data_IF_638012632786
#
_entry.id   IF_638012632786
#
_cell.length_a   1.000
_cell.length_b   1.000
_cell.length_c   1.000
_cell.angle_alpha   90.00
_cell.angle_beta   90.00
_cell.angle_gamma   90.00
#
_symmetry.space_group_name_H-M   'P 1'
#
loop_
_entity.id
_entity.type
_entity.pdbx_description
1 polymer ?
#
# COMPACT_ATOMS: atom_id res chain seq x y z
N UNK A 1 81.86 -93.86 -34.09
CA UNK A 1 82.25 -95.50 -34.18
C UNK A 1 81.23 -95.84 -34.07
N UNK A 2 80.66 -96.66 -35.01
CA UNK A 2 81.77 -97.56 -36.05
C UNK A 2 81.62 -98.96 -35.18
N UNK A 3 81.01 -100.32 -36.11
CA UNK A 3 81.29 -101.52 -36.54
C UNK A 3 81.22 -102.34 -34.44
N UNK A 4 80.50 -103.53 -34.80
CA UNK A 4 80.50 -104.64 -36.13
C UNK A 4 80.71 -105.72 -35.40
N UNK A 5 79.96 -107.16 -36.28
CA UNK A 5 80.55 -108.14 -36.57
C UNK A 5 80.87 -109.20 -35.49
N UNK A 6 80.24 -110.05 -35.56
CA UNK A 6 80.59 -111.67 -36.39
C UNK A 6 80.91 -112.67 -34.92
N UNK A 7 80.73 -113.70 -35.54
CA UNK A 7 81.29 -115.01 -35.01
C UNK A 7 80.74 -116.20 -33.42
N UNK A 8 80.23 -116.95 -34.25
CA UNK A 8 80.71 -118.51 -33.35
C UNK A 8 82.22 -118.78 -33.50
N UNK A 9 82.38 -119.28 -32.52
CA UNK A 9 82.72 -121.20 -32.79
C UNK A 9 82.29 -122.12 -31.62
N UNK A 10 82.81 -122.89 -32.02
CA UNK A 10 83.19 -124.54 -31.74
C UNK A 10 83.81 -124.75 -30.22
N UNK A 11 83.70 -125.85 -29.34
CA UNK A 11 84.26 -127.43 -29.79
C UNK A 11 84.25 -127.82 -28.12
N UNK A 12 83.83 -128.97 -28.37
CA UNK A 12 84.75 -130.57 -27.65
C UNK A 12 83.30 -131.19 -26.52
N UNK A 13 83.20 -132.30 -27.20
CA UNK A 13 83.88 -133.64 -27.77
C UNK A 13 84.92 -134.03 -26.52
N UNK A 14 84.91 -135.52 -26.12
CA UNK A 14 85.59 -136.69 -25.65
C UNK A 14 84.31 -137.49 -24.83
N UNK A 15 83.81 -138.74 -25.39
CA UNK A 15 84.95 -140.19 -25.40
C UNK A 15 84.16 -141.44 -25.60
N UNK A 16 85.43 -141.89 -26.94
CA UNK A 16 85.40 -142.80 -27.25
C UNK A 16 85.43 -144.28 -26.42
N UNK A 17 84.67 -145.00 -26.44
CA UNK A 17 85.32 -147.11 -26.11
C UNK A 17 84.47 -147.61 -26.95
N UNK A 18 85.52 -148.77 -27.31
CA UNK A 18 84.98 -150.02 -28.43
C UNK A 18 86.02 -150.94 -27.73
N UNK A 19 85.29 -151.81 -27.91
CA UNK A 19 85.76 -153.69 -27.59
C UNK A 19 85.19 -154.15 -26.51
N UNK A 20 84.90 -155.44 -26.52
CA UNK A 20 84.96 -156.61 -27.33
C UNK A 20 83.82 -157.71 -26.85
N UNK A 21 83.82 -158.91 -27.81
CA UNK A 21 83.44 -160.06 -28.11
C UNK A 21 82.98 -160.68 -26.53
N UNK A 22 81.76 -161.67 -27.14
CA UNK A 22 81.54 -162.60 -27.21
C UNK A 22 80.29 -163.44 -27.14
N UNK A 23 80.33 -164.32 -28.20
CA UNK A 23 78.99 -165.57 -28.09
C UNK A 23 77.99 -165.59 -26.73
N UNK A 24 76.67 -165.50 -26.90
CA UNK A 24 76.15 -166.56 -27.91
C UNK A 24 74.57 -166.50 -27.67
N UNK A 25 73.40 -166.85 -28.14
CA UNK A 25 72.20 -166.71 -29.05
C UNK A 25 70.69 -167.06 -27.99
N UNK A 26 69.62 -166.09 -28.65
CA UNK A 26 68.42 -166.13 -28.30
C UNK A 26 68.04 -164.76 -27.79
N UNK A 27 66.77 -164.04 -27.72
CA UNK A 27 65.68 -164.47 -28.83
C UNK A 27 65.22 -163.54 -29.34
N UNK A 28 64.57 -163.08 -30.76
CA UNK A 28 64.01 -161.50 -31.01
C UNK A 28 62.78 -161.19 -30.77
N UNK A 29 62.49 -161.40 -29.74
CA UNK A 29 60.67 -160.84 -29.30
C UNK A 29 60.53 -159.43 -28.42
N UNK A 30 61.64 -158.87 -28.11
CA UNK A 30 61.80 -157.53 -27.23
C UNK A 30 61.84 -156.29 -27.81
N UNK A 31 62.87 -156.01 -29.48
CA UNK A 31 63.17 -155.09 -30.30
C UNK A 31 61.63 -154.17 -30.39
N UNK A 32 60.84 -154.98 -30.73
CA UNK A 32 59.83 -154.65 -31.41
C UNK A 32 58.83 -153.82 -30.72
N UNK A 33 58.82 -154.43 -29.19
CA UNK A 33 57.81 -153.89 -28.47
C UNK A 33 58.11 -152.10 -27.74
N UNK A 34 59.49 -152.43 -28.31
CA UNK A 34 60.17 -150.90 -27.70
C UNK A 34 59.82 -150.38 -28.72
N UNK A 35 59.79 -150.35 -30.09
CA UNK A 35 59.49 -148.96 -31.03
C UNK A 35 58.44 -148.77 -31.02
N UNK A 36 57.31 -149.99 -30.65
CA UNK A 36 55.86 -149.42 -30.51
C UNK A 36 55.54 -148.49 -29.35
N UNK A 37 56.07 -149.06 -28.09
CA UNK A 37 56.03 -148.03 -27.01
C UNK A 37 56.25 -146.61 -27.40
N UNK A 38 58.15 -146.54 -27.88
CA UNK A 38 57.82 -145.16 -28.64
C UNK A 38 57.38 -144.08 -29.46
N UNK A 39 56.53 -144.97 -30.56
CA UNK A 39 55.70 -144.09 -31.29
C UNK A 39 54.45 -143.88 -30.45
N UNK A 40 53.91 -144.66 -29.27
CA UNK A 40 52.96 -144.07 -28.41
C UNK A 40 53.21 -143.53 -27.58
N UNK A 41 54.27 -143.22 -27.61
CA UNK A 41 55.49 -141.77 -26.67
C UNK A 41 54.76 -140.65 -27.04
N UNK A 42 55.71 -140.58 -28.72
CA UNK A 42 55.32 -139.39 -29.12
C UNK A 42 53.71 -139.08 -29.75
N UNK A 43 53.23 -140.59 -30.08
CA UNK A 43 52.13 -140.10 -30.45
C UNK A 43 51.08 -139.42 -29.07
N UNK A 44 51.08 -139.27 -27.98
CA UNK A 44 51.08 -139.07 -26.55
C UNK A 44 50.99 -137.76 -26.56
N UNK A 45 52.59 -137.35 -26.90
CA UNK A 45 53.19 -136.18 -26.99
C UNK A 45 52.68 -135.22 -27.86
N UNK A 46 52.48 -135.86 -29.21
CA UNK A 46 51.71 -134.97 -30.02
C UNK A 46 50.03 -134.63 -29.75
N UNK A 47 49.64 -135.43 -29.49
CA UNK A 47 48.18 -135.48 -28.57
C UNK A 47 48.16 -134.29 -27.38
N UNK A 48 49.00 -134.06 -26.66
CA UNK A 48 49.17 -133.27 -25.20
C UNK A 48 49.59 -132.11 -26.20
N UNK A 49 50.80 -131.63 -27.30
CA UNK A 49 50.92 -130.62 -27.76
C UNK A 49 49.77 -129.84 -28.79
N UNK A 50 49.50 -130.91 -29.19
CA UNK A 50 48.04 -130.54 -30.01
C UNK A 50 46.70 -130.01 -28.99
N UNK A 51 46.44 -130.73 -28.05
CA UNK A 51 45.20 -130.41 -26.73
C UNK A 51 45.75 -128.46 -26.46
N UNK A 52 47.43 -128.81 -26.22
CA UNK A 52 47.85 -127.17 -25.76
C UNK A 52 47.51 -125.88 -26.72
N UNK A 53 47.82 -126.60 -27.85
CA UNK A 53 48.05 -125.47 -29.49
C UNK A 53 46.36 -125.14 -29.42
N UNK A 54 44.90 -126.17 -29.22
CA UNK A 54 43.91 -126.08 -29.59
C UNK A 54 43.74 -124.68 -28.40
N UNK A 55 44.02 -125.43 -26.65
CA UNK A 55 43.33 -123.99 -25.44
C UNK A 55 44.29 -122.73 -25.81
N UNK A 56 45.46 -122.80 -26.59
CA UNK A 56 46.23 -121.66 -27.02
C UNK A 56 45.39 -120.87 -28.15
N UNK A 57 44.97 -121.53 -28.60
CA UNK A 57 44.33 -120.79 -29.75
C UNK A 57 42.82 -120.13 -29.51
N UNK A 58 42.54 -120.82 -29.14
CA UNK A 58 41.11 -120.57 -27.93
C UNK A 58 41.07 -119.30 -27.36
N UNK A 59 42.04 -118.89 -26.25
CA UNK A 59 42.29 -118.36 -25.45
C UNK A 59 43.20 -116.87 -26.25
N UNK A 60 43.60 -117.11 -27.81
CA UNK A 60 44.14 -116.19 -28.94
C UNK A 60 42.78 -115.59 -29.21
N UNK A 61 41.78 -116.37 -29.61
CA UNK A 61 40.38 -116.05 -30.20
C UNK A 61 39.27 -115.65 -29.25
N UNK A 62 39.43 -116.00 -27.92
CA UNK A 62 38.83 -115.02 -26.71
C UNK A 62 39.53 -113.56 -26.61
N UNK A 63 40.95 -113.56 -26.53
CA UNK A 63 41.58 -112.37 -26.83
C UNK A 63 41.35 -111.30 -27.64
N UNK A 64 41.17 -111.59 -28.46
CA UNK A 64 40.70 -111.02 -30.02
C UNK A 64 39.59 -110.52 -29.87
N UNK A 65 38.17 -111.65 -29.68
CA UNK A 65 36.75 -110.88 -29.31
C UNK A 65 36.94 -110.14 -27.97
N UNK A 66 37.82 -110.11 -27.26
CA UNK A 66 37.63 -108.52 -25.83
C UNK A 66 38.55 -107.87 -26.99
N UNK A 67 39.18 -107.79 -27.18
CA UNK A 67 40.37 -106.80 -28.04
C UNK A 67 39.14 -105.81 -29.06
N UNK A 68 38.40 -106.59 -30.00
CA UNK A 68 37.76 -106.02 -31.16
C UNK A 68 36.13 -105.78 -30.08
N UNK A 69 35.97 -105.85 -28.87
CA UNK A 69 34.94 -105.61 -28.05
C UNK A 69 34.96 -104.00 -27.44
N UNK A 70 37.03 -103.67 -27.26
CA UNK A 70 37.47 -102.44 -26.50
C UNK A 70 37.75 -101.76 -27.62
N UNK A 71 37.71 -102.10 -29.20
CA UNK A 71 38.61 -100.77 -29.95
C UNK A 71 36.78 -100.68 -30.55
N UNK A 72 35.88 -101.82 -30.32
CA UNK A 72 34.18 -100.85 -30.86
C UNK A 72 33.89 -99.89 -29.53
N UNK A 73 33.94 -100.45 -27.92
CA UNK A 73 33.93 -99.33 -27.05
C UNK A 73 34.58 -98.29 -27.55
N UNK A 74 35.82 -98.26 -27.78
CA UNK A 74 37.02 -97.00 -27.65
C UNK A 74 36.03 -95.91 -28.93
N UNK A 75 35.62 -96.70 -30.07
CA UNK A 75 35.07 -96.10 -31.44
C UNK A 75 33.66 -95.30 -31.13
N UNK A 76 32.66 -95.81 -30.18
CA UNK A 76 31.74 -95.56 -30.01
C UNK A 76 32.07 -94.47 -28.82
N UNK A 77 32.71 -94.32 -27.69
CA UNK A 77 32.93 -93.47 -27.07
C UNK A 77 33.84 -92.13 -27.48
N UNK A 78 34.65 -92.56 -28.90
CA UNK A 78 35.06 -91.32 -29.44
C UNK A 78 34.04 -90.70 -30.10
N UNK A 79 33.06 -91.03 -30.74
CA UNK A 79 32.18 -90.80 -31.57
C UNK A 79 31.15 -89.64 -30.69
N UNK A 80 30.61 -90.37 -29.68
CA UNK A 80 29.89 -89.42 -28.05
C UNK A 80 31.05 -88.44 -28.23
N UNK A 81 32.02 -88.78 -27.61
CA UNK A 81 33.06 -87.56 -27.68
C UNK A 81 32.65 -86.06 -28.66
N UNK A 82 32.69 -86.84 -29.56
CA UNK A 82 32.78 -85.30 -31.06
C UNK A 82 31.51 -85.14 -31.23
N UNK A 83 29.97 -85.70 -30.92
CA UNK A 83 28.83 -85.36 -30.86
C UNK A 83 28.73 -84.09 -29.91
N UNK A 84 29.24 -84.68 -28.34
CA UNK A 84 29.23 -83.59 -27.47
C UNK A 84 30.13 -82.10 -27.57
N UNK A 85 31.17 -82.85 -28.08
CA UNK A 85 32.01 -81.45 -28.50
C UNK A 85 31.54 -80.48 -29.36
N UNK A 86 30.59 -81.00 -30.45
CA UNK A 86 30.47 -80.45 -31.56
C UNK A 86 28.92 -79.75 -30.91
N UNK A 87 28.17 -80.32 -29.77
CA UNK A 87 27.22 -79.74 -29.19
C UNK A 87 27.90 -78.20 -28.65
N UNK A 88 28.52 -78.51 -27.88
CA UNK A 88 29.11 -77.97 -27.23
C UNK A 88 30.05 -76.10 -27.82
N UNK A 89 30.07 -76.11 -28.86
CA UNK A 89 30.50 -75.60 -30.01
C UNK A 89 28.88 -74.57 -30.54
N UNK A 90 28.24 -75.30 -31.02
CA UNK A 90 26.68 -75.00 -31.13
C UNK A 90 25.98 -74.12 -30.09
N UNK A 91 26.18 -74.40 -28.62
CA UNK A 91 25.59 -73.84 -27.55
C UNK A 91 26.47 -72.76 -27.62
N UNK A 92 27.67 -72.65 -27.37
CA UNK A 92 28.45 -71.73 -27.22
C UNK A 92 28.16 -70.65 -28.24
N UNK A 93 27.93 -70.67 -29.58
CA UNK A 93 27.57 -70.29 -30.81
C UNK A 93 26.02 -69.40 -30.50
N UNK A 94 25.07 -70.70 -29.99
CA UNK A 94 23.81 -69.67 -29.23
C UNK A 94 24.23 -68.88 -28.45
N UNK A 95 25.10 -69.52 -27.47
CA UNK A 95 24.91 -68.34 -26.33
C UNK A 95 25.51 -66.99 -26.54
N UNK A 96 26.60 -66.54 -27.90
CA UNK A 96 26.60 -65.75 -27.83
C UNK A 96 26.09 -65.00 -29.00
N UNK A 97 24.92 -65.09 -29.81
CA UNK A 97 23.78 -64.66 -30.40
C UNK A 97 22.56 -64.29 -29.78
N UNK A 98 22.23 -65.20 -28.87
CA UNK A 98 21.34 -64.80 -27.55
C UNK A 98 22.59 -63.66 -26.72
N UNK A 99 22.86 -64.10 -26.50
CA UNK A 99 23.82 -62.60 -25.83
C UNK A 99 23.61 -60.92 -26.35
N UNK A 100 24.56 -61.17 -27.76
CA UNK A 100 23.93 -60.36 -28.47
C UNK A 100 22.61 -59.44 -28.76
N UNK A 101 21.71 -60.98 -28.86
CA UNK A 101 20.49 -60.07 -28.86
C UNK A 101 19.96 -59.38 -27.47
N UNK A 102 20.37 -60.06 -26.93
CA UNK A 102 20.00 -59.33 -25.01
C UNK A 102 20.57 -57.95 -25.09
N UNK A 103 21.81 -57.79 -25.37
CA UNK A 103 22.29 -56.43 -25.70
C UNK A 103 21.94 -55.20 -26.39
N UNK A 104 21.43 -55.93 -27.24
CA UNK A 104 20.89 -55.03 -28.53
C UNK A 104 19.00 -54.94 -27.62
N UNK A 105 18.50 -55.46 -27.51
CA UNK A 105 17.36 -55.53 -26.61
C UNK A 105 17.26 -54.05 -25.17
N UNK A 106 18.52 -54.22 -24.48
CA UNK A 106 18.64 -53.63 -23.19
C UNK A 106 18.94 -52.36 -24.29
N UNK A 107 19.99 -51.89 -25.19
CA UNK A 107 19.93 -50.71 -25.81
C UNK A 107 18.79 -49.72 -26.23
N UNK A 108 17.82 -50.62 -27.09
CA UNK A 108 16.58 -50.06 -27.50
C UNK A 108 15.74 -50.47 -26.32
N UNK A 109 15.42 -51.03 -25.18
CA UNK A 109 14.67 -50.56 -24.12
C UNK A 109 15.44 -49.33 -23.38
N UNK A 110 17.02 -49.46 -22.93
CA UNK A 110 17.53 -47.39 -22.91
C UNK A 110 17.21 -46.46 -23.44
N UNK A 111 17.22 -46.87 -24.87
CA UNK A 111 17.14 -45.76 -25.73
C UNK A 111 15.37 -44.94 -25.55
N UNK A 112 14.93 -45.92 -25.60
CA UNK A 112 13.10 -46.14 -25.27
C UNK A 112 12.47 -45.06 -24.28
N UNK A 113 13.93 -45.68 -23.17
CA UNK A 113 13.56 -44.81 -22.06
C UNK A 113 13.70 -43.47 -21.53
N UNK A 114 14.92 -42.94 -22.39
CA UNK A 114 15.43 -41.51 -22.61
C UNK A 114 13.97 -41.02 -23.46
N UNK A 115 13.86 -41.67 -24.45
CA UNK A 115 13.11 -41.29 -25.01
C UNK A 115 11.48 -40.29 -24.35
N UNK A 116 11.32 -41.20 -23.80
CA UNK A 116 9.90 -41.18 -22.81
C UNK A 116 10.38 -39.90 -21.86
N UNK A 117 11.34 -40.70 -21.03
CA UNK A 117 11.69 -39.16 -19.63
C UNK A 117 11.82 -37.73 -20.46
N UNK A 118 12.55 -38.01 -21.49
CA UNK A 118 12.60 -36.66 -22.84
C UNK A 118 10.94 -36.13 -22.82
N UNK A 119 10.17 -36.80 -23.53
CA UNK A 119 8.69 -36.57 -23.47
C UNK A 119 8.02 -35.77 -22.18
N UNK A 120 8.34 -37.02 -21.39
CA UNK A 120 7.41 -36.24 -19.71
C UNK A 120 8.18 -34.94 -19.67
N UNK A 121 9.55 -34.62 -19.35
CA UNK A 121 9.93 -33.24 -19.36
C UNK A 121 9.47 -32.28 -20.20
N UNK A 122 9.46 -32.30 -21.53
CA UNK A 122 8.43 -31.40 -21.98
C UNK A 122 7.17 -31.12 -21.97
N UNK A 123 6.72 -32.44 -21.83
CA UNK A 123 5.16 -31.97 -21.26
C UNK A 123 4.97 -31.14 -19.95
N UNK A 124 5.82 -32.09 -18.98
CA UNK A 124 6.41 -30.85 -17.84
C UNK A 124 6.40 -29.76 -18.35
N UNK A 125 7.22 -29.26 -18.65
CA UNK A 125 7.89 -28.33 -18.82
C UNK A 125 6.60 -27.23 -19.82
N UNK A 126 5.97 -27.56 -20.45
CA UNK A 126 5.28 -26.92 -21.34
C UNK A 126 3.55 -26.54 -20.08
N UNK A 127 3.16 -27.49 -19.45
CA UNK A 127 2.19 -27.29 -18.60
C UNK A 127 2.58 -26.71 -17.58
N UNK A 128 4.01 -25.96 -16.95
CA UNK A 128 4.47 -24.99 -16.23
C UNK A 128 4.19 -23.78 -16.98
N UNK A 129 4.80 -24.06 -17.90
CA UNK A 129 4.60 -22.56 -19.19
C UNK A 129 2.91 -22.03 -19.21
N UNK A 130 1.77 -22.87 -19.63
CA UNK A 130 0.69 -22.50 -19.82
C UNK A 130 0.33 -22.22 -18.25
N UNK A 131 0.80 -22.81 -17.17
CA UNK A 131 0.07 -22.35 -16.14
C UNK A 131 0.73 -21.00 -15.89
N UNK A 132 1.94 -20.99 -15.76
CA UNK A 132 2.64 -19.43 -16.07
C UNK A 132 1.76 -18.27 -16.62
N UNK A 133 1.45 -18.56 -17.90
CA UNK A 133 0.91 -17.83 -19.03
C UNK A 133 -0.39 -17.67 -18.33
N UNK A 134 -1.35 -18.19 -18.58
CA UNK A 134 -2.76 -18.47 -17.24
C UNK A 134 -2.47 -17.46 -16.31
N UNK A 135 -2.01 -17.45 -15.38
CA UNK A 135 -1.74 -16.97 -14.08
C UNK A 135 -1.58 -15.51 -14.38
N UNK A 136 -0.13 -14.93 -15.21
CA UNK A 136 -0.50 -13.96 -15.57
C UNK A 136 -1.12 -12.86 -16.28
N UNK A 137 -2.13 -13.73 -17.23
CA UNK A 137 -2.89 -13.07 -17.81
C UNK A 137 -4.67 -12.83 -16.61
N UNK A 138 -4.37 -13.81 -16.11
CA UNK A 138 -5.44 -13.64 -14.90
C UNK A 138 -5.07 -12.52 -14.15
N UNK A 139 -4.15 -12.20 -13.64
CA UNK A 139 -3.43 -11.16 -12.89
C UNK A 139 -3.55 -9.86 -13.37
N UNK A 140 -3.17 -9.78 -14.91
CA UNK A 140 -3.41 -8.85 -15.62
C UNK A 140 -5.09 -8.48 -15.70
N UNK A 141 -5.34 -9.37 -15.67
CA UNK A 141 -7.47 -8.96 -16.18
C UNK A 141 -7.58 -8.24 -14.67
N UNK A 142 -7.29 -9.01 -13.34
CA UNK A 142 -8.11 -8.39 -12.35
C UNK A 142 -7.37 -7.31 -11.91
N UNK A 143 -6.03 -7.16 -12.25
CA UNK A 143 -4.93 -5.45 -12.34
C UNK A 143 -6.00 -4.51 -12.97
N UNK A 144 -6.17 -4.75 -14.00
CA UNK A 144 -7.11 -3.55 -15.05
C UNK A 144 -8.25 -3.78 -14.88
N UNK A 145 -9.18 -4.78 -14.31
CA UNK A 145 -10.60 -4.64 -14.18
C UNK A 145 -10.29 -3.62 -12.59
N UNK A 146 -9.51 -3.59 -11.55
CA UNK A 146 -9.34 -2.99 -10.11
C UNK A 146 -8.81 -1.71 -10.24
N UNK A 147 -7.83 -1.13 -11.66
CA UNK A 147 -7.91 0.07 -11.94
C UNK A 147 -8.83 0.58 -12.62
N UNK A 148 -9.64 0.29 -13.83
CA UNK A 148 -10.79 0.31 -14.13
C UNK A 148 -12.08 0.94 -13.17
N UNK A 149 -12.16 -0.03 -12.07
CA UNK A 149 -13.11 0.33 -11.11
C UNK A 149 -12.88 1.60 -10.26
N UNK A 150 -11.21 1.73 -9.98
CA UNK A 150 -10.73 2.97 -9.14
C UNK A 150 -11.24 4.31 -10.25
N UNK A 151 -10.74 4.04 -11.72
CA UNK A 151 -11.30 5.34 -12.60
C UNK A 151 -12.33 5.67 -11.87
N UNK A 152 -13.78 4.75 -12.52
CA UNK A 152 -14.76 5.29 -12.21
C UNK A 152 -15.28 5.58 -10.95
N UNK A 153 -14.45 5.61 -9.95
CA UNK A 153 -15.24 5.79 -8.41
C UNK A 153 -14.71 7.28 -8.14
N UNK A 154 -13.22 7.65 -9.13
CA UNK A 154 -12.02 8.47 -9.14
C UNK A 154 -13.37 9.52 -9.86
N UNK A 155 -13.61 9.63 -10.78
CA UNK A 155 -14.39 9.81 -11.69
C UNK A 155 -15.64 10.48 -11.01
N UNK A 156 -16.68 9.86 -10.30
CA UNK A 156 -17.47 9.81 -9.83
C UNK A 156 -17.24 10.65 -8.48
N UNK A 157 -16.12 10.35 -8.13
CA UNK A 157 -16.04 11.87 -6.73
C UNK A 157 -15.45 13.26 -7.50
N UNK A 158 -15.27 13.38 -8.01
CA UNK A 158 -14.64 14.47 -9.12
C UNK A 158 -16.29 15.20 -9.80
N UNK A 159 -16.92 14.48 -10.03
CA UNK A 159 -18.34 14.68 -10.36
C UNK A 159 -19.05 15.46 -9.26
N UNK A 160 -19.57 14.45 -7.93
CA UNK A 160 -19.82 15.07 -6.80
C UNK A 160 -19.04 16.20 -6.59
N UNK A 161 -17.55 16.89 -6.60
CA UNK A 161 -17.02 18.17 -5.84
C UNK A 161 -17.39 18.90 -6.92
N UNK A 162 -17.15 19.09 -8.59
CA UNK A 162 -17.73 19.07 -9.14
C UNK A 162 -19.48 20.20 -9.30
N UNK A 163 -20.15 19.68 -8.96
CA UNK A 163 -21.28 20.01 -8.53
C UNK A 163 -21.67 20.85 -7.17
N UNK A 164 -21.25 20.22 -6.58
CA UNK A 164 -21.10 21.02 -4.77
C UNK A 164 -20.13 22.66 -5.13
N UNK A 165 -19.21 22.05 -5.64
CA UNK A 165 -18.19 23.45 -5.89
C UNK A 165 -19.27 24.65 -6.61
N UNK A 166 -19.98 24.09 -8.01
CA UNK A 166 -21.01 24.82 -8.88
C UNK A 166 -22.03 25.48 -7.96
N UNK A 167 -22.58 24.85 -6.92
CA UNK A 167 -23.34 25.08 -6.29
C UNK A 167 -22.82 26.63 -4.87
N UNK A 168 -21.74 26.25 -4.87
CA UNK A 168 -20.87 27.10 -3.78
C UNK A 168 -20.51 28.44 -4.84
N UNK A 169 -20.40 28.40 -5.61
CA UNK A 169 -20.28 29.36 -6.70
C UNK A 169 -21.48 29.80 -7.02
N UNK A 170 -22.71 29.35 -7.69
CA UNK A 170 -24.00 30.31 -7.52
C UNK A 170 -24.54 30.61 -6.21
N UNK A 171 -24.13 30.23 -5.06
CA UNK A 171 -24.53 30.71 -4.03
C UNK A 171 -23.89 32.20 -3.67
N UNK A 172 -22.56 31.88 -3.69
CA UNK A 172 -21.71 33.23 -3.88
C UNK A 172 -22.08 34.34 -4.89
N UNK A 173 -22.26 34.01 -6.06
CA UNK A 173 -22.67 35.08 -7.23
C UNK A 173 -24.00 35.41 -6.64
N UNK A 174 -24.76 34.62 -6.35
CA UNK A 174 -26.35 35.22 -5.65
C UNK A 174 -26.01 36.22 -4.44
N UNK A 175 -25.41 35.69 -3.46
CA UNK A 175 -25.33 36.39 -2.40
C UNK A 175 -24.21 37.94 -2.73
N UNK A 176 -23.51 37.96 -3.63
CA UNK A 176 -22.92 39.34 -4.39
C UNK A 176 -23.71 40.45 -5.14
N UNK A 177 -24.61 39.37 -5.46
CA UNK A 177 -25.77 40.03 -6.65
C UNK A 177 -26.58 40.71 -5.73
N UNK A 178 -27.03 40.22 -4.98
CA UNK A 178 -27.85 40.50 -3.82
C UNK A 178 -27.09 41.73 -2.72
N UNK A 179 -26.30 41.41 -2.27
CA UNK A 179 -25.11 42.84 -1.59
C UNK A 179 -25.13 44.16 -2.42
N UNK A 180 -24.79 44.04 -3.66
CA UNK A 180 -24.77 45.22 -4.35
C UNK A 180 -25.71 45.54 -4.90
N UNK A 181 -26.77 45.15 -4.66
CA UNK A 181 -28.52 45.40 -4.99
C UNK A 181 -28.83 46.27 -4.14
N UNK A 182 -28.74 45.98 -2.43
CA UNK A 182 -28.89 46.42 -1.56
C UNK A 182 -28.07 47.51 -1.57
N UNK A 183 -26.93 47.43 -1.67
CA UNK A 183 -25.89 48.61 -1.48
C UNK A 183 -26.28 49.70 -2.29
N UNK A 184 -26.98 49.52 -3.70
CA UNK A 184 -27.47 50.19 -4.89
C UNK A 184 -28.57 50.73 -3.80
N UNK A 185 -29.74 49.92 -3.48
CA UNK A 185 -30.47 50.24 -2.65
C UNK A 185 -30.70 51.01 -1.59
N UNK A 186 -30.25 50.85 -1.10
CA UNK A 186 -29.36 52.28 0.29
C UNK A 186 -28.70 53.33 -0.14
N UNK A 187 -27.65 53.15 -0.95
CA UNK A 187 -27.08 54.74 -1.98
C UNK A 187 -28.16 55.54 -2.61
N UNK A 188 -29.46 54.87 -3.39
CA UNK A 188 -30.50 55.67 -4.08
C UNK A 188 -31.39 56.17 -2.76
N UNK A 189 -31.66 55.33 -1.48
CA UNK A 189 -32.84 55.74 -0.87
C UNK A 189 -32.05 56.89 0.24
N UNK A 190 -30.54 56.90 0.03
CA UNK A 190 -29.48 58.44 0.83
C UNK A 190 -29.85 59.86 -0.29
N UNK A 191 -29.96 59.51 -1.47
CA UNK A 191 -29.85 60.17 -2.28
C UNK A 191 -31.18 60.99 -1.87
N UNK A 192 -32.15 60.04 -2.28
CA UNK A 192 -33.50 60.71 -2.33
C UNK A 192 -34.26 61.72 -1.10
N UNK A 193 -33.09 61.16 -0.02
CA UNK A 193 -33.42 62.01 1.68
C UNK A 193 -32.66 63.27 1.32
N UNK A 194 -31.28 62.83 0.50
CA UNK A 194 -30.23 64.30 0.46
C UNK A 194 -31.42 65.35 -0.41
N UNK A 195 -32.27 64.80 -1.51
CA UNK A 195 -32.72 65.96 -2.24
C UNK A 195 -34.16 66.38 -1.99
N UNK A 196 -34.46 65.79 -0.96
CA UNK A 196 -35.69 66.13 -0.06
C UNK A 196 -35.18 67.17 0.89
N UNK A 197 -34.47 66.97 1.33
CA UNK A 197 -33.90 67.32 2.53
C UNK A 197 -33.14 68.70 1.93
N UNK A 198 -32.57 68.96 0.72
CA UNK A 198 -31.91 69.71 -0.42
C UNK A 198 -33.52 70.71 -0.47
N UNK A 199 -34.67 70.31 -1.25
CA UNK A 199 -35.83 70.51 -1.67
C UNK A 199 -36.64 71.14 -0.24
N UNK A 200 -36.65 70.92 0.96
CA UNK A 200 -37.10 71.19 1.76
C UNK A 200 -36.47 72.59 2.63
N UNK A 201 -35.08 72.29 2.47
CA UNK A 201 -33.85 73.49 2.57
C UNK A 201 -34.29 74.87 1.87
N UNK A 202 -34.44 74.51 0.46
CA UNK A 202 -34.32 75.48 -0.66
C UNK A 202 -35.84 75.90 -0.96
N UNK A 203 -37.09 75.18 -0.37
CA UNK A 203 -38.17 75.70 -1.04
C UNK A 203 -38.82 76.16 0.29
N UNK A 204 -38.62 75.99 1.63
CA UNK A 204 -39.17 76.30 2.94
C UNK A 204 -38.31 77.27 3.69
N UNK A 205 -37.34 76.73 3.87
CA UNK A 205 -36.41 77.77 4.53
C UNK A 205 -35.93 79.45 3.72
N UNK A 206 -35.23 78.90 2.59
CA UNK A 206 -34.49 80.04 1.78
C UNK A 206 -35.26 81.03 0.85
N UNK A 207 -36.51 80.29 0.36
CA UNK A 207 -37.76 80.83 0.16
C UNK A 207 -38.46 82.14 1.13
N UNK A 208 -38.76 81.44 2.62
CA UNK A 208 -39.11 82.44 3.46
C UNK A 208 -38.47 83.24 3.58
N UNK A 209 -36.98 83.00 3.88
CA UNK A 209 -35.87 83.85 4.39
C UNK A 209 -35.94 85.35 3.48
N UNK A 210 -35.50 84.48 2.11
CA UNK A 210 -36.00 85.47 0.98
C UNK A 210 -36.95 86.52 1.60
N UNK A 211 -38.41 86.35 1.53
CA UNK A 211 -39.27 87.00 1.64
C UNK A 211 -39.44 87.98 2.40
N UNK A 212 -39.00 87.24 3.76
CA UNK A 212 -38.77 87.92 4.82
C UNK A 212 -37.81 89.48 4.96
N UNK A 213 -36.97 89.19 3.79
CA UNK A 213 -35.58 89.83 3.61
C UNK A 213 -36.34 90.80 3.33
N UNK A 214 -36.53 90.83 2.24
CA UNK A 214 -37.63 91.60 0.73
C UNK A 214 -38.78 92.50 1.77
N UNK A 215 -39.55 92.02 1.96
CA UNK A 215 -40.44 92.65 3.42
C UNK A 215 -40.00 93.52 4.67
N UNK A 216 -38.74 93.47 4.75
CA UNK A 216 -37.92 94.28 5.89
C UNK A 216 -37.03 95.53 5.04
N UNK A 217 -36.72 95.01 3.43
CA UNK A 217 -36.25 95.86 2.87
C UNK A 217 -37.46 96.53 2.70
N UNK A 218 -38.11 96.53 2.27
CA UNK A 218 -39.42 97.34 1.84
C UNK A 218 -40.13 98.34 2.72
N UNK A 219 -40.17 97.60 4.03
CA UNK A 219 -40.79 98.03 4.98
C UNK A 219 -39.24 99.46 5.66
N UNK A 220 -38.17 99.26 5.42
CA UNK A 220 -37.04 99.67 5.42
C UNK A 220 -37.06 100.79 4.77
N UNK A 221 -37.38 101.00 3.36
CA UNK A 221 -37.35 101.74 2.27
C UNK A 221 -38.68 102.77 2.78
N UNK A 222 -39.89 102.13 2.94
CA UNK A 222 -40.67 102.98 3.57
C UNK A 222 -40.56 103.99 4.68
N UNK A 223 -40.04 103.74 5.61
CA UNK A 223 -39.73 104.03 6.97
C UNK A 223 -38.51 105.34 6.16
N UNK A 224 -37.49 104.90 5.33
CA UNK A 224 -36.66 105.94 5.05
C UNK A 224 -37.42 106.80 4.60
N UNK A 225 -37.87 106.96 3.67
CA UNK A 225 -39.18 107.62 2.73
C UNK A 225 -39.97 108.46 3.37
N UNK A 226 -40.57 108.26 4.54
CA UNK A 226 -41.17 109.07 5.43
C UNK A 226 -40.30 109.73 6.21
N UNK A 227 -38.74 109.04 6.55
CA UNK A 227 -38.20 109.82 7.31
C UNK A 227 -37.60 111.18 6.52
N UNK A 228 -37.30 110.82 5.17
CA UNK A 228 -36.90 111.64 4.25
C UNK A 228 -37.76 112.66 4.00
N UNK A 229 -39.16 112.53 3.70
CA UNK A 229 -40.34 113.51 3.69
C UNK A 229 -39.96 114.23 4.83
N UNK A 230 -40.55 113.51 6.08
CA UNK A 230 -40.19 114.48 7.41
C UNK A 230 -38.84 115.41 7.49
N UNK A 231 -37.78 114.81 7.08
CA UNK A 231 -36.44 115.76 7.07
C UNK A 231 -36.55 116.84 5.61
N UNK A 232 -37.23 116.64 4.72
CA UNK A 232 -37.56 117.87 3.87
C UNK A 232 -38.75 118.47 4.33
N UNK A 233 -40.04 118.32 5.24
CA UNK A 233 -40.79 118.96 5.73
C UNK A 233 -40.37 119.87 6.93
N UNK A 234 -39.56 119.11 7.46
CA UNK A 234 -38.95 119.81 9.20
C UNK A 234 -37.50 121.24 8.14
N UNK A 235 -36.80 120.61 7.19
CA UNK A 235 -35.96 121.81 6.33
C UNK A 235 -36.66 123.28 5.98
N UNK A 236 -37.95 122.51 5.18
CA UNK A 236 -38.72 123.65 4.78
C UNK A 236 -39.15 124.54 5.80
N UNK A 237 -39.70 123.71 6.23
CA UNK A 237 -40.18 124.51 8.32
C UNK A 237 -39.00 125.86 8.69
N UNK A 238 -37.66 124.85 9.33
CA UNK A 238 -36.60 125.11 9.31
C UNK A 238 -35.91 126.39 8.56
N UNK A 239 -36.86 126.62 7.21
CA UNK A 239 -36.17 127.28 6.24
C UNK A 239 -37.14 128.24 6.28
N UNK A 240 -38.42 128.13 6.37
CA UNK A 240 -39.44 129.45 6.82
C UNK A 240 -39.16 129.62 8.27
N UNK A 241 -38.68 129.13 9.22
CA UNK A 241 -38.84 129.66 10.14
C UNK A 241 -37.25 130.02 10.70
N UNK A 242 -36.26 130.14 10.01
CA UNK A 242 -34.66 130.72 9.21
C UNK A 242 -35.08 132.31 8.91
N UNK A 243 -36.05 131.74 8.02
CA UNK A 243 -36.17 133.33 7.36
C UNK A 243 -36.82 133.99 8.49
N UNK A 244 -37.81 133.55 8.89
CA UNK A 244 -38.55 134.26 10.26
C UNK A 244 -37.58 134.26 11.54
N UNK A 245 -36.55 133.57 11.68
CA UNK A 245 -35.20 133.74 12.58
C UNK A 245 -34.69 134.85 11.93
N UNK A 246 -34.43 135.20 10.58
CA UNK A 246 -33.66 135.98 10.16
C UNK A 246 -34.23 137.61 9.93
N UNK A 247 -35.71 137.34 9.91
CA UNK A 247 -36.06 138.50 10.34
C UNK A 247 -36.40 139.29 11.81
N UNK A 248 -36.20 137.94 12.39
CA UNK A 248 -36.52 138.08 14.50
C UNK A 248 -35.23 138.39 14.82
N UNK A 249 -33.97 138.18 13.71
CA UNK A 249 -32.94 137.62 14.34
C UNK A 249 -32.42 139.40 14.08
N UNK A 250 -32.64 140.17 12.44
CA UNK A 250 -32.82 141.30 12.20
C UNK A 250 -33.66 142.12 13.76
N UNK A 251 -34.64 140.97 14.58
CA UNK A 251 -35.69 141.84 15.37
C UNK A 251 -34.66 141.67 17.05
N UNK A 252 -33.69 140.40 16.94
CA UNK A 252 -33.36 139.66 18.09
C UNK A 252 -31.90 139.98 18.22
N UNK A 253 -31.27 140.42 17.35
CA UNK A 253 -29.89 141.35 16.62
C UNK A 253 -29.68 142.52 17.84
N UNK A 254 -31.02 142.98 18.04
CA UNK A 254 -31.51 144.14 19.25
C UNK A 254 -31.52 143.98 20.42
N UNK A 255 -31.79 142.57 20.55
CA UNK A 255 -32.26 141.77 21.94
C UNK A 255 -31.68 140.88 22.64
N UNK A 256 -30.63 140.26 22.48
CA UNK A 256 -29.98 139.24 22.95
C UNK A 256 -28.66 138.92 22.45
N UNK A 257 -27.71 139.41 23.00
CA UNK A 257 -26.77 139.27 23.92
C UNK A 257 -26.56 139.20 25.08
N UNK A 258 -26.81 137.81 25.62
CA UNK A 258 -26.99 137.38 26.98
C UNK A 258 -26.67 135.70 26.62
N UNK A 259 -25.60 135.33 27.52
CA UNK A 259 -25.46 133.59 27.46
C UNK A 259 -26.53 132.61 28.44
N UNK A 260 -26.75 131.42 27.94
CA UNK A 260 -25.64 130.36 27.96
C UNK A 260 -25.87 129.63 29.26
N UNK A 261 -25.48 128.34 29.14
CA UNK A 261 -25.34 127.30 29.98
C UNK A 261 -26.20 126.43 31.41
N UNK A 262 -26.87 126.16 31.73
CA UNK A 262 -27.07 124.96 32.14
C UNK A 262 -26.00 123.83 32.86
N UNK A 263 -26.04 124.04 34.13
CA UNK A 263 -25.30 122.57 35.02
C UNK A 263 -25.64 121.09 34.97
N UNK A 264 -26.92 120.99 34.53
CA UNK A 264 -27.52 119.67 34.62
C UNK A 264 -27.30 118.51 34.00
N UNK A 265 -26.65 118.87 32.98
CA UNK A 265 -26.39 118.31 31.82
C UNK A 265 -24.77 117.35 32.34
N UNK A 266 -24.21 117.99 32.90
CA UNK A 266 -22.54 117.33 33.77
C UNK A 266 -23.05 116.47 34.45
N UNK A 267 -23.98 116.19 35.49
CA UNK A 267 -24.53 115.54 36.39
C UNK A 267 -25.01 114.11 35.86
N UNK A 268 -26.04 114.24 34.96
CA UNK A 268 -25.90 112.98 34.18
C UNK A 268 -24.98 112.63 32.99
N UNK A 269 -24.20 113.33 32.44
CA UNK A 269 -22.91 112.66 32.16
C UNK A 269 -21.75 111.86 33.06
N UNK A 270 -22.01 112.46 33.83
CA UNK A 270 -21.46 111.64 34.87
C UNK A 270 -21.76 110.29 35.86
N UNK A 271 -23.32 109.76 35.46
CA UNK A 271 -23.94 108.65 36.04
C UNK A 271 -23.80 107.65 35.08
N UNK A 272 -23.71 108.40 33.56
CA UNK A 272 -23.91 107.41 32.49
C UNK A 272 -22.41 106.76 32.56
N UNK A 273 -21.09 107.26 32.84
CA UNK A 273 -19.77 107.35 32.76
C UNK A 273 -19.65 105.91 33.79
N UNK A 274 -20.50 106.22 34.78
CA UNK A 274 -20.36 105.36 36.16
C UNK A 274 -21.15 103.88 35.26
N UNK A 275 -22.39 104.23 35.28
CA UNK A 275 -22.97 102.92 34.66
C UNK A 275 -22.42 102.12 33.70
N UNK A 276 -21.23 102.64 32.60
CA UNK A 276 -20.88 101.91 31.63
C UNK A 276 -19.39 101.14 32.30
N UNK A 277 -18.94 101.86 33.17
CA UNK A 277 -17.46 100.41 34.13
C UNK A 277 -18.20 100.12 34.61
N UNK A 278 -19.50 99.85 35.23
CA UNK A 278 -19.86 98.72 36.07
C UNK A 278 -20.26 97.40 34.42
N UNK A 279 -20.57 98.05 33.58
CA UNK A 279 -21.16 96.96 32.78
C UNK A 279 -20.17 96.64 32.08
N UNK A 280 -18.77 96.64 31.78
CA UNK A 280 -17.54 96.62 31.27
C UNK A 280 -17.00 95.60 32.01
N UNK A 281 -17.01 95.72 34.07
CA UNK A 281 -16.47 94.47 34.59
C UNK A 281 -17.99 93.68 34.60
N UNK A 282 -18.83 93.57 34.42
CA UNK A 282 -19.60 92.38 33.85
C UNK A 282 -19.78 91.81 32.49
N UNK A 283 -19.44 92.54 31.87
CA UNK A 283 -19.08 91.81 30.64
C UNK A 283 -17.73 90.55 30.49
N UNK A 284 -16.67 91.54 30.59
CA UNK A 284 -15.55 90.73 31.06
C UNK A 284 -15.42 89.38 31.84
N UNK A 285 -16.41 89.20 33.28
CA UNK A 285 -16.78 88.86 33.53
C UNK A 285 -17.28 87.11 33.10
N UNK A 286 -18.55 87.89 32.33
CA UNK A 286 -18.94 87.24 31.55
C UNK A 286 -18.35 85.71 30.51
N UNK A 287 -17.45 87.16 29.88
CA UNK A 287 -16.54 86.45 28.72
C UNK A 287 -15.79 85.61 29.38
N UNK A 288 -15.22 85.38 30.73
CA UNK A 288 -14.40 84.64 31.28
C UNK A 288 -14.90 83.04 31.90
N UNK A 289 -16.35 83.78 31.72
CA UNK A 289 -17.11 82.45 32.06
C UNK A 289 -17.40 81.58 30.56
N UNK A 290 -17.66 82.05 29.62
CA UNK A 290 -17.56 81.31 28.48
C UNK A 290 -16.13 80.83 28.38
N UNK A 291 -15.20 81.13 28.34
CA UNK A 291 -13.42 80.50 28.00
C UNK A 291 -13.75 79.54 29.14
N UNK A 292 -14.25 79.23 30.29
CA UNK A 292 -14.48 78.46 31.08
C UNK A 292 -15.24 76.93 30.70
N UNK A 293 -16.78 77.63 30.56
CA UNK A 293 -17.40 76.96 29.38
C UNK A 293 -16.78 76.27 27.94
N UNK A 294 -16.69 76.68 27.30
CA UNK A 294 -15.49 76.22 26.12
C UNK A 294 -14.71 75.04 26.56
N UNK A 295 -14.09 75.54 27.47
CA UNK A 295 -12.79 74.67 27.40
C UNK A 295 -13.18 73.39 28.79
N UNK A 296 -14.35 73.44 29.15
CA UNK A 296 -15.16 71.94 29.90
C UNK A 296 -16.03 71.54 28.97
N UNK A 297 -16.39 72.43 27.76
CA UNK A 297 -16.93 71.47 26.99
C UNK A 297 -16.30 70.33 25.98
N UNK A 298 -15.13 70.81 25.58
CA UNK A 298 -13.94 70.39 24.90
C UNK A 298 -13.24 68.99 25.92
N UNK A 299 -13.90 69.30 27.17
CA UNK A 299 -13.20 67.94 28.08
C UNK A 299 -14.17 67.10 28.22
N UNK A 300 -15.33 67.16 27.80
CA UNK A 300 -16.67 66.92 27.65
C UNK A 300 -16.26 65.92 26.28
N UNK A 301 -16.10 66.22 25.14
CA UNK A 301 -15.61 65.66 23.87
C UNK A 301 -15.06 64.71 24.22
N UNK A 302 -13.36 65.17 24.42
CA UNK A 302 -12.37 64.34 25.30
C UNK A 302 -12.95 63.18 25.54
N UNK A 303 -13.85 63.48 27.12
CA UNK A 303 -13.57 62.19 27.53
C UNK A 303 -14.50 61.42 26.52
N UNK A 304 -15.78 61.99 26.05
CA UNK A 304 -16.60 60.83 25.04
C UNK A 304 -15.81 59.81 24.00
N UNK A 305 -14.56 60.65 23.53
CA UNK A 305 -13.90 60.01 22.37
C UNK A 305 -13.28 58.78 22.93
N UNK A 306 -12.44 58.92 24.20
CA UNK A 306 -11.53 58.02 25.34
C UNK A 306 -13.16 56.99 25.59
N UNK A 307 -14.10 57.11 25.92
CA UNK A 307 -14.87 56.38 26.12
C UNK A 307 -15.11 55.16 25.66
N UNK A 308 -15.34 55.67 23.88
CA UNK A 308 -15.81 54.87 22.87
C UNK A 308 -14.61 53.88 22.72
N UNK A 309 -13.24 54.77 22.70
CA UNK A 309 -12.02 53.72 22.63
C UNK A 309 -12.02 53.18 23.45
N UNK A 310 -12.38 52.85 24.76
CA UNK A 310 -12.50 51.90 25.91
C UNK A 310 -12.89 51.08 25.56
N UNK A 311 -14.65 51.19 24.87
CA UNK A 311 -15.39 50.19 24.61
C UNK A 311 -14.97 49.30 23.19
N UNK A 312 -14.27 50.04 22.45
CA UNK A 312 -13.50 49.14 21.32
C UNK A 312 -12.66 47.86 21.75
N UNK A 313 -11.48 48.76 22.58
CA UNK A 313 -10.75 47.56 23.04
C UNK A 313 -11.39 46.76 24.40
N UNK A 314 -12.24 47.18 24.88
CA UNK A 314 -13.19 46.18 25.45
C UNK A 314 -13.83 44.70 24.67
N UNK A 315 -14.46 45.27 23.63
CA UNK A 315 -15.29 43.79 22.74
C UNK A 315 -14.11 43.85 22.13
N UNK A 316 -12.89 43.75 21.62
CA UNK A 316 -11.60 43.31 21.20
C UNK A 316 -10.97 42.32 22.40
N UNK A 317 -11.48 42.60 23.52
CA UNK A 317 -10.57 41.78 24.42
C UNK A 317 -11.82 40.62 24.59
N UNK A 318 -12.81 40.60 24.78
CA UNK A 318 -13.97 39.41 24.98
C UNK A 318 -13.64 38.88 23.89
N UNK A 319 -13.37 39.43 22.35
CA UNK A 319 -13.67 38.38 21.07
C UNK A 319 -12.20 37.55 20.94
N UNK A 320 -11.15 38.48 21.50
CA UNK A 320 -9.86 37.24 21.64
C UNK A 320 -9.63 35.88 22.66
N UNK A 321 -10.73 36.29 23.80
CA UNK A 321 -11.10 35.40 25.19
C UNK A 321 -11.87 34.00 24.37
N UNK A 322 -12.89 34.76 24.00
CA UNK A 322 -13.84 33.67 23.10
C UNK A 322 -13.23 32.60 22.31
N UNK A 323 -11.68 33.71 21.66
CA UNK A 323 -11.32 32.83 20.57
C UNK A 323 -10.06 31.49 21.27
N UNK A 324 -9.91 31.90 22.49
CA UNK A 324 -8.91 31.50 23.07
C UNK A 324 -9.52 30.45 24.12
N UNK A 325 -10.77 30.07 24.75
CA UNK A 325 -11.54 29.51 24.51
C UNK A 325 -12.05 28.65 23.79
N UNK A 326 -12.37 28.74 22.11
CA UNK A 326 -11.94 27.48 21.76
C UNK A 326 -11.05 27.15 21.35
N UNK A 327 -9.73 27.77 21.05
CA UNK A 327 -8.87 27.37 21.02
C UNK A 327 -8.41 26.12 22.29
N UNK A 328 -8.83 26.41 23.52
CA UNK A 328 -8.27 25.19 24.56
C UNK A 328 -9.63 24.58 24.53
N UNK A 329 -11.22 24.33 24.23
CA UNK A 329 -11.42 22.96 23.77
C UNK A 329 -11.43 22.30 22.41
N UNK A 330 -10.55 22.98 21.32
CA UNK A 330 -9.97 21.95 20.56
C UNK A 330 -8.60 21.27 21.07
N UNK A 331 -7.96 21.82 21.76
CA UNK A 331 -7.06 21.58 22.25
C UNK A 331 -7.08 20.47 23.71
N UNK A 332 -8.22 20.58 24.21
CA UNK A 332 -9.39 18.99 25.05
C UNK A 332 -9.35 17.79 24.26
N UNK A 333 -10.22 18.54 23.25
CA UNK A 333 -11.00 17.18 22.22
C UNK A 333 -9.49 16.33 21.80
N UNK A 334 -8.77 17.12 21.26
CA UNK A 334 -7.22 16.51 20.12
C UNK A 334 -6.48 16.05 21.62
N UNK A 335 -6.70 15.93 22.49
CA UNK A 335 -6.00 15.43 23.74
C UNK A 335 -6.57 13.92 24.33
N UNK A 336 -8.28 14.58 24.14
CA UNK A 336 -9.33 13.33 24.16
C UNK A 336 -9.06 12.06 23.11
N UNK A 337 -8.78 12.66 21.61
CA UNK A 337 -8.92 11.69 20.56
C UNK A 337 -7.30 11.37 20.65
N UNK A 338 -6.20 11.92 20.69
CA UNK A 338 -5.02 10.95 21.12
C UNK A 338 -5.15 10.18 21.82
N UNK A 339 -5.91 10.25 23.46
CA UNK A 339 -6.10 8.71 24.43
C UNK A 339 -6.17 7.81 24.29
N UNK A 340 -7.40 8.02 23.08
CA UNK A 340 -8.25 6.75 22.47
C UNK A 340 -7.82 6.09 21.55
N UNK A 341 -7.09 6.76 20.57
CA UNK A 341 -6.12 6.04 19.86
C UNK A 341 -4.95 5.59 20.43
N UNK A 342 -4.38 5.87 21.47
CA UNK A 342 -3.48 5.12 22.08
C UNK A 342 -3.98 3.67 23.14
N UNK A 343 -5.09 3.85 23.66
CA UNK A 343 -6.15 3.02 24.00
C UNK A 343 -6.46 1.96 23.09
N UNK A 344 -6.79 2.18 21.56
CA UNK A 344 -7.37 1.13 20.92
C UNK A 344 -5.82 0.75 20.38
N UNK A 345 -4.82 1.17 20.12
CA UNK A 345 -3.36 0.72 19.68
C UNK A 345 -3.34 -0.10 20.77
N UNK A 346 -3.31 -0.13 21.72
CA UNK A 346 -2.35 -1.05 22.78
C UNK A 346 -3.22 -2.34 23.02
N UNK A 347 -5.01 -2.02 23.01
CA UNK A 347 -5.78 -3.13 22.25
C UNK A 347 -5.60 -4.28 21.45
N UNK A 348 -5.25 -3.46 20.49
CA UNK A 348 -4.84 -4.21 19.02
C UNK A 348 -4.04 -4.61 19.37
N UNK A 349 -2.43 -4.39 19.86
CA UNK A 349 -0.86 -4.74 20.16
C UNK A 349 -1.29 -5.84 20.99
N UNK A 350 -2.47 -5.86 22.03
CA UNK A 350 -2.47 -7.24 22.92
C UNK A 350 -3.52 -8.43 22.09
N UNK A 351 -4.16 -7.75 21.36
CA UNK A 351 -5.02 -8.93 20.16
C UNK A 351 -3.79 -9.79 19.56
N UNK A 352 -3.29 -8.44 18.83
CA UNK A 352 -2.05 -9.37 18.02
C UNK A 352 -0.96 -10.27 18.76
N UNK A 353 -0.80 -9.51 20.01
CA UNK A 353 0.51 -10.45 20.45
C UNK A 353 -0.20 -12.15 20.89
N UNK A 354 -1.64 -11.86 21.16
CA UNK A 354 -2.87 -13.04 21.77
C UNK A 354 -2.71 -14.28 20.51
N UNK A 355 -2.66 -13.78 19.24
CA UNK A 355 -3.06 -14.39 17.60
C UNK A 355 -1.49 -14.58 17.49
N UNK A 356 -0.27 -14.16 17.42
CA UNK A 356 0.95 -14.30 16.94
C UNK A 356 1.24 -15.61 18.13
N UNK A 357 0.92 -15.73 19.42
CA UNK A 357 1.37 -16.43 20.36
C UNK A 357 0.46 -17.87 20.24
N UNK A 358 -1.16 -17.84 19.56
CA UNK A 358 -1.86 -18.60 18.91
C UNK A 358 -1.24 -19.54 17.50
N UNK A 359 -0.52 -18.68 16.71
CA UNK A 359 -0.16 -18.51 15.33
C UNK A 359 1.42 -19.62 15.16
N UNK A 360 2.01 -19.10 16.48
CA UNK A 360 3.00 -19.62 16.88
C UNK A 360 3.21 -21.08 17.52
N UNK A 361 1.96 -21.53 18.19
CA UNK A 361 1.49 -23.07 18.72
C UNK A 361 0.83 -23.66 17.58
N UNK A 362 0.09 -23.35 16.77
CA UNK A 362 -0.56 -23.97 15.57
C UNK A 362 1.00 -24.39 14.51
N UNK A 363 1.88 -23.60 14.27
CA UNK A 363 2.60 -23.76 13.85
C UNK A 363 3.37 -24.72 14.36
N UNK A 364 3.74 -24.08 15.92
CA UNK A 364 4.44 -25.56 16.56
C UNK A 364 3.82 -27.04 16.14
N UNK A 365 2.22 -27.34 16.22
CA UNK A 365 1.67 -28.21 16.14
C UNK A 365 1.32 -28.96 15.09
N UNK A 366 1.60 -28.24 13.74
CA UNK A 366 1.79 -28.59 11.86
C UNK A 366 3.52 -29.18 12.23
N UNK A 367 4.52 -28.16 12.57
CA UNK A 367 5.44 -29.41 12.31
C UNK A 367 5.69 -30.18 13.49
N UNK A 368 4.93 -30.66 14.75
CA UNK A 368 5.33 -31.34 15.14
C UNK A 368 4.23 -33.26 14.72
N UNK A 369 3.30 -32.57 14.33
CA UNK A 369 3.03 -33.64 13.24
C UNK A 369 1.75 -34.37 14.25
N UNK A 370 0.87 -33.48 14.91
CA UNK A 370 -0.15 -34.32 15.49
C UNK A 370 -1.85 -34.51 14.56
N UNK A 371 -1.53 -35.50 14.00
CA UNK A 371 -2.45 -35.92 13.06
C UNK A 371 -3.82 -36.74 14.66
N UNK A 372 -4.06 -36.52 15.47
CA UNK A 372 -4.85 -36.86 15.85
C UNK A 372 -5.92 -35.23 16.06
N UNK A 373 -6.96 -35.83 14.81
CA UNK A 373 -8.09 -35.50 15.33
C UNK A 373 -9.24 -36.47 15.38
N UNK A 374 -9.99 -35.74 16.69
CA UNK A 374 -11.16 -36.07 17.20
C UNK A 374 -11.96 -36.10 16.23
N UNK A 375 -12.75 -36.36 15.67
CA UNK A 375 -14.30 -36.80 15.34
C UNK A 375 -15.21 -36.82 16.38
N UNK A 376 -15.96 -35.78 16.74
CA UNK A 376 -16.93 -35.67 17.11
C UNK A 376 -17.08 -36.08 18.94
N UNK A 377 -17.89 -34.75 19.27
CA UNK A 377 -18.77 -34.80 20.19
C UNK A 377 -19.24 -33.55 20.34
N UNK A 378 -20.35 -33.54 20.45
CA UNK A 378 -20.98 -32.20 21.66
C UNK A 378 -21.48 -33.02 22.82
N UNK A 379 -21.32 -32.45 23.73
CA UNK A 379 -22.62 -32.78 24.98
C UNK A 379 -23.08 -31.19 25.38
N UNK A 380 -24.58 -30.73 25.25
CA UNK A 380 -25.13 -30.23 26.16
C UNK A 380 -24.55 -29.17 26.95
N UNK A 381 -24.79 -27.86 27.17
CA UNK A 381 -25.74 -26.96 27.93
C UNK A 381 -25.44 -27.62 29.52
N UNK A 382 -24.63 -27.09 30.34
CA UNK A 382 -24.71 -26.75 31.66
C UNK A 382 -24.56 -25.40 32.33
N UNK A 383 -25.99 -24.76 32.49
CA UNK A 383 -26.08 -23.70 33.69
C UNK A 383 -25.13 -23.41 35.38
N UNK A 384 -24.79 -22.28 34.97
CA UNK A 384 -24.96 -21.88 36.48
C UNK A 384 -24.48 -20.61 36.20
N UNK A 385 -25.47 -19.81 37.38
CA UNK A 385 -25.65 -18.04 37.54
C UNK A 385 -24.95 -17.73 38.50
N UNK A 386 -24.45 -16.19 37.61
CA UNK A 386 -24.06 -15.19 38.91
C UNK A 386 -23.97 -14.22 38.28
N UNK A 387 -24.64 -12.95 38.63
CA UNK A 387 -24.67 -11.56 39.32
C UNK A 387 -24.37 -10.35 38.19
N UNK A 388 -24.72 -9.88 38.15
CA UNK A 388 -24.80 -8.50 37.61
C UNK A 388 -23.73 -7.37 38.96
N UNK A 389 -23.04 -6.43 38.26
CA UNK A 389 -23.36 -5.28 38.66
C UNK A 389 -23.77 -4.15 37.74
N UNK A 390 -24.87 -3.79 38.30
CA UNK A 390 -25.50 -2.01 37.75
C UNK A 390 -23.97 -1.11 37.47
N UNK A 391 -24.20 -0.51 36.47
CA UNK A 391 -23.49 1.16 36.53
C UNK A 391 -23.94 1.15 34.82
N UNK A 392 -25.20 1.90 34.21
CA UNK A 392 -25.63 3.37 34.47
C UNK A 392 -24.83 3.95 33.57
N UNK A 393 -25.37 4.39 32.11
CA UNK A 393 -24.69 5.11 31.11
C UNK A 393 -25.89 5.51 30.29
N UNK A 394 -26.77 6.95 30.33
CA UNK A 394 -27.79 6.97 29.78
C UNK A 394 -27.37 7.20 28.22
N UNK A 395 -27.95 6.94 27.33
CA UNK A 395 -28.30 7.50 25.92
C UNK A 395 -29.37 8.82 25.86
N UNK A 396 -28.99 9.70 25.79
CA UNK A 396 -29.63 10.76 25.71
C UNK A 396 -29.50 10.97 24.25
N UNK A 397 -30.16 10.85 23.13
CA UNK A 397 -30.31 11.22 21.95
C UNK A 397 -30.96 12.71 22.05
N UNK A 398 -30.41 13.77 21.47
CA UNK A 398 -31.61 14.98 21.11
C UNK A 398 -31.79 14.61 19.65
N UNK A 399 -33.38 14.84 19.07
CA UNK A 399 -33.32 14.78 17.89
C UNK A 399 -33.75 16.57 18.02
N UNK A 400 -33.14 17.24 16.68
CA UNK A 400 -33.84 18.32 15.76
C UNK A 400 -34.04 19.44 16.63
N UNK A 401 -33.55 20.14 16.16
CA UNK A 401 -33.97 22.26 15.83
C UNK A 401 -34.42 22.75 16.93
N UNK A 402 -35.22 24.47 16.28
CA UNK A 402 -34.55 25.11 15.36
C UNK A 402 -34.21 26.10 15.72
N UNK A 403 -33.30 26.63 14.57
CA UNK A 403 -33.52 28.77 14.72
C UNK A 403 -32.60 28.64 12.81
#
# INVERSE_FOLDING_TARGET
VDKGKQRSPKSSCIRTQASTDARSPGTKAAELTQYKTKCETQSGIILQLKKFLTSSNQKFEALTVVIQHLQSEREEALKQRKELSQELVNLRGELVTTSAACEKLERDRNELQVAYEGFLQKLNQQHHDDLAELEERLKQFYTAECEKLQSICIEEAEKYKAQLQEQVDNLNTTHESFKLELENRHSEKVEELKKEYESSFSGKYFSTHESERKLLEDSFKEKQELLEKKIDELKSENNSLSEKLKLEEQKQIAKEKANLKNPQIMYLEQELESLKAVLEIKNEKLHQQDIKLMKMEKLVENNTILMDKLKKVQQENEELKARMDKHMELSRQLSTEQAVLQESLEKESKVNKRLSMENEELLWKLHNGDLCSPRKLSPSSSSVPLQSPRNSGNFSSPAVSPR
#
